data_IF_824536149488
#
_entry.id   IF_824536149488
#
_cell.length_a   1.000
_cell.length_b   1.000
_cell.length_c   1.000
_cell.angle_alpha   90.00
_cell.angle_beta   90.00
_cell.angle_gamma   90.00
#
_symmetry.space_group_name_H-M   'P 1'
#
loop_
_entity.id
_entity.type
_entity.pdbx_description
1 polymer ?
#
# COMPACT_ATOMS: atom_id res chain seq x y z
N UNK A 1 -17.95 10.24 13.93
CA UNK A 1 -17.48 10.25 13.02
C UNK A 1 -17.80 10.34 11.75
N UNK A 2 -17.84 12.00 10.95
CA UNK A 2 -18.36 11.64 9.29
C UNK A 2 -16.95 11.13 8.59
N UNK A 3 -17.54 9.98 8.36
CA UNK A 3 -16.77 9.40 6.91
C UNK A 3 -16.24 10.03 5.51
N UNK A 4 -17.35 10.97 5.52
CA UNK A 4 -17.25 11.62 4.00
C UNK A 4 -16.07 13.11 4.22
N UNK A 5 -16.08 13.69 5.29
CA UNK A 5 -15.26 14.64 5.70
C UNK A 5 -13.76 14.01 5.77
N UNK A 6 -13.68 12.33 6.38
CA UNK A 6 -12.78 12.38 6.64
C UNK A 6 -11.86 11.53 4.94
N UNK A 7 -12.59 11.69 4.13
CA UNK A 7 -12.50 11.31 2.70
C UNK A 7 -12.15 12.29 1.87
N UNK A 8 -12.49 13.06 2.30
CA UNK A 8 -12.49 15.02 2.07
C UNK A 8 -11.21 15.33 2.40
N UNK A 9 -10.54 14.90 3.67
CA UNK A 9 -9.05 15.42 4.11
C UNK A 9 -7.72 14.12 3.63
N UNK A 10 -8.43 13.01 3.11
CA UNK A 10 -7.58 12.69 2.22
C UNK A 10 -7.47 13.08 0.74
N UNK A 11 -8.18 13.23 0.13
CA UNK A 11 -8.31 13.88 -1.05
C UNK A 11 -7.70 14.78 -1.18
N UNK A 12 -7.36 16.27 0.08
CA UNK A 12 -6.61 17.67 0.15
C UNK A 12 -5.94 17.73 0.47
N UNK A 13 -5.35 16.46 1.40
CA UNK A 13 -4.22 16.55 1.58
C UNK A 13 -2.92 16.83 0.51
N UNK A 14 -1.98 17.74 0.82
CA UNK A 14 -0.93 17.65 0.48
C UNK A 14 -0.16 16.73 -1.02
N UNK A 15 0.20 15.65 -0.06
CA UNK A 15 0.72 14.36 -0.22
C UNK A 15 -0.04 13.26 0.50
N UNK A 16 -0.56 12.32 -0.12
CA UNK A 16 -0.97 10.99 0.31
C UNK A 16 0.17 9.78 0.13
N UNK A 17 0.11 9.21 0.78
CA UNK A 17 0.32 7.62 0.16
C UNK A 17 -0.02 6.41 0.91
N UNK A 18 -0.77 5.71 -0.24
CA UNK A 18 -1.81 4.52 0.03
C UNK A 18 -1.07 3.46 -0.31
N UNK A 19 -0.50 2.84 0.80
CA UNK A 19 0.49 1.62 0.89
C UNK A 19 -0.41 0.07 0.49
N UNK A 20 0.17 -1.07 -0.17
CA UNK A 20 0.08 -2.22 -0.45
C UNK A 20 -1.37 -1.99 -0.96
N UNK A 21 -1.70 -1.24 -2.30
CA UNK A 21 -2.59 -1.52 -3.40
C UNK A 21 -2.93 -2.97 -3.78
N UNK A 22 -4.01 -3.65 -4.23
CA UNK A 22 -4.02 -4.45 -4.42
C UNK A 22 -4.25 -5.52 -3.94
N UNK A 23 -3.99 -5.76 -2.45
CA UNK A 23 -4.08 -6.45 -1.90
C UNK A 23 -5.45 -6.80 -0.41
N UNK A 24 -5.97 -5.65 -1.09
CA UNK A 24 -7.51 -5.41 -0.07
C UNK A 24 -8.43 -6.73 -0.67
N UNK A 25 -9.04 -6.95 0.29
CA UNK A 25 -10.21 -8.00 0.87
C UNK A 25 -11.68 -7.33 -0.22
N UNK A 26 -12.01 -8.55 -0.79
CA UNK A 26 -13.43 -8.29 -1.60
C UNK A 26 -14.05 -7.86 -1.82
N UNK A 27 -14.18 -6.25 -0.70
CA UNK A 27 -15.79 -5.74 -1.11
C UNK A 27 -15.76 -4.66 -2.07
N UNK A 28 -16.85 -4.63 -2.38
CA UNK A 28 -17.22 -3.93 -3.14
C UNK A 28 -17.20 -2.34 -2.74
N UNK A 29 -16.94 -2.14 -1.58
CA UNK A 29 -17.62 -0.90 -0.61
C UNK A 29 -15.76 -0.51 -1.04
N UNK A 30 -15.13 -1.32 0.06
CA UNK A 30 -13.75 -0.41 -0.38
C UNK A 30 -13.08 -0.56 -1.75
N UNK A 31 -13.10 -1.09 -2.69
CA UNK A 31 -13.10 -0.78 -4.23
C UNK A 31 -13.23 0.60 -4.19
N UNK A 32 -14.68 0.72 -4.21
CA UNK A 32 -15.64 2.28 -4.72
C UNK A 32 -14.59 3.48 -3.85
N UNK A 33 -14.05 3.14 -2.69
CA UNK A 33 -13.40 4.13 -1.88
C UNK A 33 -12.18 4.53 -2.26
N UNK A 34 -11.38 3.42 -2.56
CA UNK A 34 -10.00 3.77 -3.59
C UNK A 34 -10.11 4.08 -5.22
N UNK A 35 -11.40 3.90 -5.82
CA UNK A 35 -11.31 4.43 -6.90
C UNK A 35 -11.65 5.89 -6.69
N UNK A 36 -12.58 6.23 -5.79
CA UNK A 36 -13.05 7.88 -5.00
C UNK A 36 -11.70 8.54 -5.19
N UNK A 37 -11.00 7.99 -4.40
CA UNK A 37 -9.93 8.59 -3.27
C UNK A 37 -8.94 9.30 -4.87
N UNK A 38 -8.53 7.78 -5.73
CA UNK A 38 -7.88 7.67 -6.92
C UNK A 38 -8.11 8.68 -7.79
N UNK A 39 -9.26 8.51 -8.30
CA UNK A 39 -9.99 9.62 -8.90
C UNK A 39 -10.33 11.19 -8.39
N UNK A 40 -10.37 11.31 -7.41
CA UNK A 40 -10.08 12.68 -6.98
C UNK A 40 -9.22 13.33 -7.09
N UNK A 41 -7.79 12.57 -6.62
CA UNK A 41 -6.72 12.96 -6.65
C UNK A 41 -6.08 13.29 -8.26
N UNK A 42 -6.41 12.09 -9.22
CA UNK A 42 -6.03 12.59 -10.46
C UNK A 42 -6.51 13.80 -11.10
N UNK A 43 -7.96 14.04 -10.97
CA UNK A 43 -8.41 15.21 -11.17
C UNK A 43 -8.16 16.65 -10.81
N UNK A 44 -7.67 16.85 -9.47
CA UNK A 44 -7.00 17.37 -8.71
C UNK A 44 -5.97 17.89 -9.24
N UNK A 45 -4.87 16.28 -9.49
CA UNK A 45 -3.47 16.36 -9.67
C UNK A 45 -2.49 16.56 -8.68
N UNK A 46 -3.27 15.88 -7.09
CA UNK A 46 -2.29 15.71 -6.23
C UNK A 46 -1.40 14.77 -6.00
N UNK A 47 -0.09 15.23 -5.74
CA UNK A 47 1.13 14.08 -5.49
C UNK A 47 0.40 12.89 -4.63
N UNK A 48 1.00 11.74 -5.47
CA UNK A 48 0.67 10.41 -4.56
C UNK A 48 0.98 9.59 -4.75
N UNK A 49 1.98 9.16 -3.78
CA UNK A 49 2.47 7.77 -3.57
C UNK A 49 1.67 6.32 -3.33
N UNK A 50 1.79 5.44 -4.20
CA UNK A 50 1.51 3.79 -4.48
C UNK A 50 2.88 3.16 -3.98
N UNK A 51 2.22 2.17 -3.25
CA UNK A 51 3.27 0.97 -2.93
C UNK A 51 2.22 -0.28 -3.17
N UNK A 52 2.68 -1.36 -3.91
CA UNK A 52 2.25 -2.40 -3.97
C UNK A 52 3.04 -3.79 -4.97
N UNK A 53 2.52 -4.93 -4.51
CA UNK A 53 3.47 -6.38 -4.67
C UNK A 53 2.83 -6.47 -5.79
N UNK A 54 1.85 -6.15 -6.88
CA UNK A 54 1.61 -6.40 -7.91
C UNK A 54 3.02 -6.03 -9.38
N UNK A 55 3.01 -7.11 -10.06
CA UNK A 55 4.08 -6.71 -10.84
C UNK A 55 3.52 -5.48 -12.15
N UNK A 56 4.18 -4.90 -12.44
CA UNK A 56 4.40 -3.67 -13.53
C UNK A 56 2.86 -4.30 -14.72
N UNK A 57 3.50 -5.49 -14.89
CA UNK A 57 2.53 -5.98 -15.91
C UNK A 57 1.06 -6.73 -15.50
N UNK A 58 1.18 -6.76 -14.33
CA UNK A 58 -0.35 -7.12 -13.51
C UNK A 58 -0.94 -5.95 -13.60
N UNK A 59 -0.57 -4.70 -13.27
CA UNK A 59 -1.19 -3.45 -13.46
C UNK A 59 -2.15 -2.74 -14.53
N UNK A 60 -0.39 -3.19 -15.78
CA UNK A 60 -1.03 -2.49 -16.94
C UNK A 60 -1.64 -3.40 -17.80
N UNK A 61 -2.25 -4.87 -17.42
CA UNK A 61 -2.64 -6.15 -18.12
C UNK A 61 -4.09 -6.14 -17.39
N UNK A 62 -4.55 -5.67 -16.10
CA UNK A 62 -5.48 -6.06 -15.21
C UNK A 62 -6.69 -6.56 -16.22
N UNK A 63 -6.93 -7.70 -15.62
CA UNK A 63 -8.54 -8.31 -16.19
C UNK A 63 -9.32 -8.32 -15.08
N UNK A 64 -9.37 -8.11 -13.74
CA UNK A 64 -9.93 -8.68 -12.98
C UNK A 64 -11.57 -7.86 -12.95
N UNK A 65 -11.59 -6.37 -12.79
CA UNK A 65 -12.79 -5.82 -12.82
C UNK A 65 -12.87 -4.26 -13.70
N UNK A 66 -13.56 -4.18 -14.24
CA UNK A 66 -13.26 -2.61 -14.94
C UNK A 66 -12.99 -1.70 -14.07
N UNK A 67 -13.48 -1.39 -12.51
CA UNK A 67 -12.90 -0.87 -11.68
C UNK A 67 -11.23 -0.36 -11.30
N UNK A 68 -10.93 -1.77 -11.26
CA UNK A 68 -9.46 -2.02 -10.99
C UNK A 68 -8.86 -1.48 -12.36
N UNK A 69 -9.16 -1.59 -13.53
CA UNK A 69 -8.85 -0.97 -14.92
C UNK A 69 -8.83 0.13 -15.09
N UNK A 70 -9.44 0.80 -14.64
CA UNK A 70 -9.38 2.54 -14.27
C UNK A 70 -8.79 2.49 -13.05
N UNK A 71 -8.74 2.60 -12.21
CA UNK A 71 -7.57 2.40 -11.02
C UNK A 71 -6.30 2.58 -11.42
N UNK A 72 -5.88 1.74 -12.15
CA UNK A 72 -4.64 1.33 -12.70
C UNK A 72 -4.23 2.38 -13.89
N UNK A 73 -5.34 2.45 -14.88
CA UNK A 73 -4.57 3.44 -15.87
C UNK A 73 -4.77 5.09 -15.40
N UNK A 74 -5.16 5.30 -14.41
CA UNK A 74 -5.21 6.69 -13.12
C UNK A 74 -3.79 6.51 -13.19
N UNK A 75 -3.46 5.65 -12.28
CA UNK A 75 -2.10 5.25 -11.58
C UNK A 75 -0.51 5.22 -12.39
N UNK A 76 -0.92 4.95 -13.62
CA UNK A 76 0.32 4.65 -14.64
C UNK A 76 0.46 5.85 -15.51
N UNK A 77 -0.58 6.86 -15.65
CA UNK A 77 -0.42 7.91 -16.18
C UNK A 77 -0.07 9.14 -15.07
N UNK A 78 -0.33 9.00 -14.15
CA UNK A 78 -0.29 10.24 -13.11
C UNK A 78 1.03 9.91 -12.27
N UNK A 79 1.71 8.49 -12.04
CA UNK A 79 3.32 8.01 -11.78
C UNK A 79 3.78 7.42 -11.86
N UNK A 80 5.30 7.58 -11.90
CA UNK A 80 6.97 7.35 -12.32
C UNK A 80 6.76 5.61 -11.44
N UNK A 81 6.88 4.95 -12.32
CA UNK A 81 6.97 3.35 -11.49
C UNK A 81 8.42 3.32 -11.20
N UNK A 82 8.86 2.53 -10.00
CA UNK A 82 10.02 2.05 -9.46
C UNK A 82 10.08 0.79 -8.77
N UNK A 83 10.72 0.04 -9.58
CA UNK A 83 10.53 -1.85 -9.12
C UNK A 83 11.87 -1.68 -8.09
N UNK A 84 11.22 -1.80 -6.82
CA UNK A 84 12.21 -2.32 -5.86
C UNK A 84 12.23 -3.88 -5.51
N UNK A 85 13.38 -4.36 -6.03
CA UNK A 85 14.26 -5.61 -5.73
C UNK A 85 15.09 -5.63 -4.42
N UNK A 86 14.60 -6.87 -3.96
CA UNK A 86 15.71 -7.57 -2.68
C UNK A 86 15.19 -8.55 -1.83
N UNK A 87 15.68 -9.00 -1.03
CA UNK A 87 15.73 -9.91 -0.14
C UNK A 87 14.07 -9.35 1.15
N UNK A 88 13.26 -10.24 1.81
CA UNK A 88 12.70 -10.15 2.44
C UNK A 88 13.34 -9.55 3.48
N UNK A 89 12.99 -8.35 4.28
CA UNK A 89 14.13 -8.07 5.10
C UNK A 89 13.41 -8.62 6.54
N UNK A 90 11.81 -8.94 6.43
CA UNK A 90 11.15 -8.88 7.71
C UNK A 90 11.69 -10.28 7.83
N UNK A 91 12.11 -11.53 6.98
CA UNK A 91 13.16 -12.67 7.75
C UNK A 91 14.41 -12.12 8.33
N UNK A 92 15.32 -11.55 8.03
CA UNK A 92 16.39 -11.02 8.77
C UNK A 92 15.85 -10.84 10.09
N UNK A 93 14.74 -9.44 9.91
CA UNK A 93 14.35 -9.41 11.71
C UNK A 93 14.28 -10.10 12.24
N UNK A 94 13.70 -10.93 11.68
CA UNK A 94 12.85 -12.28 12.83
C UNK A 94 13.81 -13.34 13.04
N UNK A 95 14.82 -13.33 12.41
CA UNK A 95 16.26 -14.18 12.67
C UNK A 95 16.82 -13.67 14.27
N UNK A 96 17.04 -12.37 13.88
CA UNK A 96 17.81 -11.67 15.27
C UNK A 96 16.83 -11.71 16.11
N UNK A 97 15.80 -11.79 15.87
CA UNK A 97 14.63 -11.34 17.45
C UNK A 97 14.91 -13.09 17.74
N UNK A 98 15.07 -13.96 16.96
CA UNK A 98 15.17 -15.67 17.58
C UNK A 98 16.90 -15.62 18.18
N UNK A 99 17.46 -15.33 17.27
CA UNK A 99 18.64 -15.62 17.98
C UNK A 99 18.92 -14.68 19.24
N UNK A 100 18.10 -13.60 19.39
CA UNK A 100 18.16 -12.20 20.63
C UNK A 100 17.64 -12.82 21.80
N UNK A 101 16.26 -13.50 21.97
CA UNK A 101 15.20 -14.43 22.79
C UNK A 101 16.16 -15.66 23.18
N UNK A 102 16.60 -16.52 22.04
CA UNK A 102 17.47 -17.87 23.02
C UNK A 102 17.98 -17.44 23.37
N UNK A 103 19.21 -16.41 23.19
CA UNK A 103 20.26 -16.28 24.41
C UNK A 103 20.00 -15.55 25.76
N UNK A 104 18.93 -14.75 25.56
CA UNK A 104 18.15 -14.16 26.89
C UNK A 104 17.21 -15.64 27.32
N UNK A 105 16.58 -16.44 26.86
CA UNK A 105 16.35 -17.56 27.89
C UNK A 105 17.31 -18.55 27.81
N UNK A 106 18.30 -18.93 27.81
CA UNK A 106 19.62 -19.66 27.92
C UNK A 106 20.61 -19.33 28.94
N UNK A 107 20.29 -17.65 29.20
CA UNK A 107 21.42 -16.95 29.82
C UNK A 107 20.72 -16.63 31.18
N UNK A 108 19.48 -16.29 31.16
CA UNK A 108 18.84 -16.08 32.19
C UNK A 108 18.72 -14.17 32.09
N UNK A 109 18.32 -13.49 31.35
CA UNK A 109 18.15 -12.33 30.40
C UNK A 109 18.34 -11.22 31.63
N UNK A 110 19.30 -10.87 31.84
CA UNK A 110 19.68 -9.59 32.52
C UNK A 110 18.41 -8.80 33.50
N UNK A 111 18.46 -9.26 34.76
CA UNK A 111 17.70 -8.78 35.57
C UNK A 111 17.60 -7.57 35.68
N UNK A 112 16.86 -6.44 34.93
CA UNK A 112 16.18 -5.21 35.15
C UNK A 112 15.36 -5.07 35.68
#
# INVERSE_FOLDING_TARGET
FDKNAYIESLVNTSVLILDDLGIERDTSYAKEQVYNIVNSRYLKQKPTIFTTNLSYDTIQNCKDSVEYQRIYSRIIEMCIPVMVVGEDFRKFIQRDKLTRNKDRLLNGGERT
#
